data_IF_513714718732
#
_entry.id   IF_513714718732
#
_cell.length_a   1.000
_cell.length_b   1.000
_cell.length_c   1.000
_cell.angle_alpha   90.00
_cell.angle_beta   90.00
_cell.angle_gamma   90.00
#
_symmetry.space_group_name_H-M   'P 1'
#
loop_
_entity.id
_entity.type
_entity.pdbx_description
1 polymer ?
#
# COMPACT_ATOMS: atom_id res chain seq x y z
N UNK A 1 -17.60 -2.42 0.04
CA UNK A 1 -16.87 -2.65 0.13
C UNK A 1 -16.38 -4.25 -1.09
N UNK A 2 -17.21 -4.62 -1.19
CA UNK A 2 -17.34 -5.53 -2.36
C UNK A 2 -17.23 -5.62 -3.96
N UNK A 3 -16.98 -4.14 -4.07
CA UNK A 3 -16.68 -3.51 -5.25
C UNK A 3 -15.29 -4.00 -5.51
N UNK A 4 -14.46 -3.28 -4.66
CA UNK A 4 -13.10 -3.52 -4.28
C UNK A 4 -12.60 -4.92 -4.48
N UNK A 5 -13.02 -6.33 -4.89
CA UNK A 5 -12.58 -7.12 -4.79
C UNK A 5 -12.05 -7.65 -6.15
N UNK A 6 -12.78 -6.97 -6.84
CA UNK A 6 -12.46 -6.95 -8.62
C UNK A 6 -11.08 -6.64 -8.43
N UNK A 7 -10.61 -5.95 -7.73
CA UNK A 7 -9.05 -5.10 -8.35
C UNK A 7 -8.27 -6.43 -7.76
N UNK A 8 -8.59 -7.22 -6.72
CA UNK A 8 -7.67 -8.11 -6.47
C UNK A 8 -8.10 -9.47 -7.39
N UNK A 9 -8.88 -9.75 -8.23
CA UNK A 9 -9.00 -10.61 -9.31
C UNK A 9 -8.55 -9.72 -10.96
N UNK A 10 -8.78 -8.83 -10.53
CA UNK A 10 -8.05 -7.77 -11.94
C UNK A 10 -6.33 -8.38 -12.17
N UNK A 11 -6.17 -8.21 -11.05
CA UNK A 11 -4.58 -7.69 -10.70
C UNK A 11 -4.04 -9.22 -10.69
N UNK A 12 -4.65 -10.43 -10.63
CA UNK A 12 -4.17 -11.80 -10.38
C UNK A 12 -3.98 -12.18 -12.05
N UNK A 13 -5.20 -11.92 -12.67
CA UNK A 13 -5.90 -12.48 -13.86
C UNK A 13 -4.27 -11.56 -15.19
N UNK A 14 -4.15 -10.15 -14.99
CA UNK A 14 -3.02 -9.22 -15.59
C UNK A 14 -1.59 -10.03 -15.20
N UNK A 15 -1.55 -10.68 -13.72
CA UNK A 15 -0.33 -11.09 -13.60
C UNK A 15 0.04 -12.21 -14.20
N UNK A 16 -1.17 -13.13 -14.23
CA UNK A 16 -0.67 -14.42 -14.90
C UNK A 16 -0.52 -14.12 -16.35
N UNK A 17 -1.19 -12.94 -17.30
CA UNK A 17 -1.15 -12.56 -18.70
C UNK A 17 0.85 -12.09 -18.92
N UNK A 18 1.64 -11.97 -18.00
CA UNK A 18 2.69 -11.03 -18.20
C UNK A 18 3.93 -12.73 -17.44
N UNK A 19 3.03 -13.72 -17.28
CA UNK A 19 3.56 -15.24 -16.89
C UNK A 19 4.16 -15.15 -15.67
N UNK A 20 3.63 -14.06 -14.48
CA UNK A 20 3.23 -14.16 -13.15
C UNK A 20 2.41 -15.16 -12.36
N UNK A 21 2.54 -15.97 -11.70
CA UNK A 21 1.77 -16.80 -10.89
C UNK A 21 0.73 -15.91 -10.03
N UNK A 22 1.56 -15.75 -9.13
CA UNK A 22 0.95 -15.15 -7.97
C UNK A 22 2.15 -13.85 -7.39
N UNK A 23 1.58 -12.85 -6.81
CA UNK A 23 2.64 -12.14 -6.14
C UNK A 23 3.29 -12.68 -4.68
N UNK A 24 4.06 -12.30 -4.09
CA UNK A 24 4.59 -13.03 -2.90
C UNK A 24 4.46 -11.76 -1.92
N UNK A 25 4.82 -10.72 -2.19
CA UNK A 25 4.21 -9.84 -1.25
C UNK A 25 3.26 -8.40 -1.98
N UNK A 26 1.79 -7.91 -1.07
CA UNK A 26 1.42 -6.99 -1.29
C UNK A 26 1.03 -5.76 -0.41
N UNK A 27 1.25 -4.32 -1.18
CA UNK A 27 1.47 -3.35 -0.02
C UNK A 27 -0.17 -2.57 -0.66
N UNK A 28 -0.77 -2.51 0.25
CA UNK A 28 -2.21 -1.53 0.17
C UNK A 28 -1.81 -0.10 0.50
N UNK A 29 -2.58 0.56 0.64
CA UNK A 29 -2.68 1.99 0.81
C UNK A 29 -3.68 2.46 1.32
N UNK A 30 -3.76 2.74 2.47
CA UNK A 30 -5.48 2.76 3.63
C UNK A 30 -5.49 4.05 4.26
N UNK A 31 -6.41 4.23 3.63
CA UNK A 31 -7.58 5.35 4.95
C UNK A 31 -7.92 4.95 5.90
N UNK A 32 -9.27 4.63 5.53
CA UNK A 32 -10.44 3.54 6.63
C UNK A 32 -10.02 2.09 6.27
N UNK A 33 -9.37 1.77 5.37
CA UNK A 33 -9.09 0.33 5.01
C UNK A 33 -9.93 -0.25 4.25
N UNK A 34 -11.05 0.64 3.66
CA UNK A 34 -12.39 -0.45 2.79
C UNK A 34 -11.87 -0.89 1.58
N UNK A 35 -11.06 -0.62 0.73
CA UNK A 35 -10.23 -0.69 -0.60
C UNK A 35 -9.49 -2.22 0.34
N UNK A 36 -8.51 -1.23 1.24
CA UNK A 36 -7.02 -2.38 2.05
C UNK A 36 -7.54 -3.85 1.76
N UNK A 37 -8.61 -3.89 2.93
CA UNK A 37 -9.42 -4.97 3.47
C UNK A 37 -10.18 -5.91 2.38
N UNK A 38 -11.00 -5.12 1.56
CA UNK A 38 -11.59 -5.71 0.10
C UNK A 38 -10.43 -6.22 -0.47
N UNK A 39 -9.33 -5.68 -1.08
CA UNK A 39 -8.04 -6.49 -1.83
C UNK A 39 -7.60 -7.57 -1.28
N UNK A 40 -7.40 -7.91 0.37
CA UNK A 40 -6.91 -8.59 1.59
C UNK A 40 -7.65 -9.80 1.20
N UNK A 41 -8.86 -9.50 1.46
CA UNK A 41 -10.16 -10.49 1.36
C UNK A 41 -10.10 -11.54 -0.07
N UNK A 42 -10.04 -10.62 -1.16
CA UNK A 42 -9.76 -10.61 -2.60
C UNK A 42 -8.36 -12.07 -2.51
N UNK A 43 -7.54 -11.59 -2.37
CA UNK A 43 -6.44 -12.35 -2.57
C UNK A 43 -6.52 -13.41 -1.63
N UNK A 44 -6.91 -13.51 -0.26
CA UNK A 44 -7.03 -14.61 0.77
C UNK A 44 -7.88 -15.51 -0.50
N UNK A 45 -9.05 -15.44 -0.03
CA UNK A 45 -10.36 -16.39 -1.13
C UNK A 45 -9.30 -16.93 -2.16
N UNK A 46 -8.51 -16.17 -3.29
CA UNK A 46 -8.15 -16.46 -4.30
C UNK A 46 -6.73 -17.38 -4.26
N UNK A 47 -5.26 -17.04 -3.45
CA UNK A 47 -4.49 -17.52 -3.53
C UNK A 47 -4.38 -19.13 -2.53
N UNK A 48 -5.10 -19.12 -1.79
CA UNK A 48 -5.18 -20.13 -0.75
C UNK A 48 -4.23 -20.07 -0.05
N UNK A 49 -3.07 -21.70 -0.15
CA UNK A 49 -2.07 -21.75 0.84
C UNK A 49 -0.89 -21.16 -0.15
N UNK A 50 -0.89 -20.28 -1.04
CA UNK A 50 -0.02 -19.59 -1.15
C UNK A 50 -0.20 -17.94 -1.54
N UNK A 51 -0.41 -17.83 -0.45
CA UNK A 51 -1.33 -16.26 -0.05
C UNK A 51 0.31 -15.43 -0.29
N UNK A 52 -0.23 -14.02 -0.42
CA UNK A 52 1.20 -13.40 -0.60
C UNK A 52 0.93 -12.94 1.09
N UNK A 53 2.42 -12.23 1.26
CA UNK A 53 2.69 -11.23 2.56
C UNK A 53 2.07 -9.91 2.54
N UNK A 54 0.59 -9.24 3.20
CA UNK A 54 0.14 -8.00 3.17
C UNK A 54 0.33 -7.38 3.89
N UNK A 55 0.78 -6.32 3.41
CA UNK A 55 0.99 -4.79 4.67
C UNK A 55 0.47 -3.80 4.06
N UNK A 56 -0.36 -3.36 5.06
CA UNK A 56 -0.65 -1.79 5.01
C UNK A 56 -0.05 -0.41 5.27
N UNK A 57 -0.01 0.49 4.34
CA UNK A 57 0.68 1.69 4.54
C UNK A 57 -0.13 2.50 4.42
N UNK A 58 0.06 3.29 5.79
CA UNK A 58 -0.21 4.90 6.29
C UNK A 58 0.20 5.72 6.28
N UNK A 59 -0.64 7.13 5.80
CA UNK A 59 0.17 8.43 6.44
C UNK A 59 0.42 8.31 8.20
N UNK A 60 1.82 8.79 8.18
CA UNK A 60 2.09 8.69 9.84
C UNK A 60 0.93 10.04 10.75
N UNK A 61 0.34 10.75 10.28
CA UNK A 61 -0.92 11.46 10.68
C UNK A 61 -1.96 11.24 10.89
N UNK A 62 -2.49 9.49 10.04
CA UNK A 62 -4.22 9.08 10.50
C UNK A 62 -3.34 7.53 10.46
N UNK A 63 -2.62 7.26 10.57
CA UNK A 63 -2.16 5.52 10.76
C UNK A 63 -3.15 5.15 11.65
N UNK A 64 -4.55 4.44 11.39
CA UNK A 64 -5.21 4.34 12.51
C UNK A 64 -5.19 2.57 12.10
N UNK A 65 -4.92 2.39 11.48
CA UNK A 65 -4.10 0.37 10.87
C UNK A 65 -3.13 0.32 11.48
N UNK A 66 -2.14 1.06 11.77
CA UNK A 66 -1.29 0.67 12.24
C UNK A 66 -1.10 0.86 13.62
N UNK A 67 -2.02 1.90 14.13
CA UNK A 67 -2.31 1.88 15.46
C UNK A 67 -2.69 0.87 16.26
N UNK A 68 -4.11 0.47 15.72
CA UNK A 68 -5.05 -0.80 15.69
C UNK A 68 -3.89 -2.21 15.74
N UNK A 69 -3.20 -2.46 14.65
CA UNK A 69 -2.49 -3.55 14.98
C UNK A 69 -1.53 -3.41 16.24
N UNK A 70 -0.78 -2.21 16.13
CA UNK A 70 0.05 -1.78 17.66
C UNK A 70 -0.62 -2.14 19.03
N UNK A 71 -1.59 -1.93 18.86
CA UNK A 71 -2.29 -1.66 20.55
C UNK A 71 -2.42 -3.40 20.61
N UNK A 72 -2.65 -4.31 19.74
CA UNK A 72 -2.81 -5.68 19.87
C UNK A 72 -4.17 -6.65 20.57
N UNK A 73 -5.25 -5.61 20.56
CA UNK A 73 -5.99 -6.08 21.72
C UNK A 73 -7.35 -6.34 20.61
N UNK A 74 -6.97 -6.46 19.32
CA UNK A 74 -7.72 -6.94 18.33
C UNK A 74 -8.99 -5.81 17.99
N UNK A 75 -8.92 -4.80 18.78
CA UNK A 75 -9.90 -3.73 18.50
C UNK A 75 -9.15 -2.49 17.40
N UNK A 76 -10.30 -1.80 16.74
CA UNK A 76 -9.86 -1.20 15.88
C UNK A 76 -9.68 0.54 16.53
N UNK A 77 -8.61 1.47 16.70
CA UNK A 77 -8.30 2.16 16.94
C UNK A 77 -7.92 3.55 16.69
N UNK A 78 -8.69 4.60 16.82
CA UNK A 78 -8.41 5.64 15.87
C UNK A 78 -7.15 6.67 16.12
N UNK A 79 -6.45 6.87 14.99
CA UNK A 79 -5.49 7.84 14.71
C UNK A 79 -5.38 8.69 15.67
N UNK A 80 -3.97 9.02 16.66
CA UNK A 80 -3.86 9.92 17.35
C UNK A 80 -3.15 11.33 16.75
N UNK A 81 -3.34 11.29 15.44
CA UNK A 81 -2.23 12.40 15.31
C UNK A 81 -2.91 13.70 14.86
N UNK A 82 -2.61 14.96 13.81
CA UNK A 82 -2.82 15.92 13.66
C UNK A 82 -3.98 15.98 11.69
N UNK A 83 -3.86 15.01 11.51
CA UNK A 83 -4.84 15.14 10.44
C UNK A 83 -4.21 15.75 9.04
N UNK A 84 -3.15 15.91 9.13
CA UNK A 84 -2.08 16.48 8.05
C UNK A 84 -1.57 15.79 7.31
N UNK A 85 -2.24 15.41 5.85
CA UNK A 85 -1.06 14.66 5.13
C UNK A 85 -1.21 15.59 3.43
N UNK A 86 -0.28 15.13 2.55
CA UNK A 86 -0.70 15.57 1.38
C UNK A 86 -1.51 14.20 0.60
N UNK A 87 -1.51 12.80 1.25
CA UNK A 87 -2.04 11.86 0.92
C UNK A 87 -3.25 11.92 0.90
N UNK A 88 -4.54 12.68 0.34
CA UNK A 88 -5.72 13.07 0.35
C UNK A 88 -6.48 12.08 0.31
N UNK A 89 -6.37 11.29 -0.28
CA UNK A 89 -7.53 10.11 -0.33
C UNK A 89 -7.44 9.22 0.66
N UNK A 90 -6.14 9.14 1.65
CA UNK A 90 -5.99 8.30 2.70
C UNK A 90 -6.00 9.00 4.27
N UNK A 91 -6.54 10.54 3.94
CA UNK A 91 -6.61 11.45 5.37
C UNK A 91 -7.90 11.26 6.22
N UNK A 92 -8.12 9.79 6.46
CA UNK A 92 -9.02 9.35 7.54
C UNK A 92 -8.48 8.40 8.89
N UNK A 93 -8.99 9.34 10.13
CA UNK A 93 -8.27 8.52 11.23
C UNK A 93 -8.92 7.63 11.91
N UNK A 94 -9.93 6.56 11.49
CA UNK A 94 -10.59 6.21 11.83
C UNK A 94 -10.92 4.66 11.16
N UNK A 95 -10.73 3.51 11.23
CA UNK A 95 -11.06 1.95 10.29
C UNK A 95 -12.23 2.04 10.60
N UNK A 96 -12.88 1.73 9.13
CA UNK A 96 -13.76 1.21 8.97
C UNK A 96 -14.12 -0.21 9.77
N UNK A 97 -15.19 -0.22 10.76
CA UNK A 97 -15.53 -1.43 11.35
C UNK A 97 -14.99 -3.12 10.48
N UNK A 98 -15.43 -2.66 9.45
CA UNK A 98 -16.03 -4.09 8.84
C UNK A 98 -14.29 -4.17 8.24
N UNK A 99 -13.97 -3.18 7.45
CA UNK A 99 -12.56 -3.42 6.60
C UNK A 99 -11.30 -3.65 7.90
N UNK A 100 -11.29 -3.19 8.93
CA UNK A 100 -10.62 -3.58 10.13
C UNK A 100 -10.68 -5.07 9.80
N UNK A 101 -11.49 -6.24 10.76
CA UNK A 101 -11.58 -7.22 10.42
C UNK A 101 -10.72 -8.35 9.39
N UNK A 102 -10.95 -7.84 8.13
CA UNK A 102 -10.22 -8.43 7.26
C UNK A 102 -8.77 -8.03 7.39
N UNK A 103 -8.61 -6.98 8.00
CA UNK A 103 -6.99 -6.02 7.58
C UNK A 103 -6.54 -6.87 9.10
N UNK A 104 -6.92 -6.92 10.16
CA UNK A 104 -6.59 -8.17 11.50
C UNK A 104 -6.26 -9.47 11.03
N UNK A 105 -7.22 -9.73 10.08
CA UNK A 105 -6.63 -11.24 10.40
C UNK A 105 -6.03 -11.32 8.81
N UNK A 106 -5.87 -10.67 8.08
CA UNK A 106 -5.09 -10.91 6.69
C UNK A 106 -3.75 -10.14 6.33
N UNK A 107 -3.65 -8.86 7.03
CA UNK A 107 -2.56 -8.11 7.38
C UNK A 107 -1.19 -9.03 8.10
N UNK A 108 -0.16 -8.84 7.66
CA UNK A 108 0.73 -9.66 8.85
C UNK A 108 1.47 -8.16 9.33
N UNK A 109 1.77 -7.06 8.17
CA UNK A 109 2.81 -5.79 8.67
C UNK A 109 1.87 -4.65 8.33
N UNK A 110 1.39 -3.43 8.78
CA UNK A 110 1.16 -2.05 8.76
C UNK A 110 2.10 -0.96 9.16
N UNK A 111 2.74 -0.25 8.28
CA UNK A 111 2.99 0.96 8.06
C UNK A 111 2.95 2.37 8.07
N UNK A 112 3.71 3.17 8.80
CA UNK A 112 3.50 4.36 9.59
C UNK A 112 4.19 5.37 8.78
N UNK A 113 4.06 5.84 7.43
CA UNK A 113 5.13 6.57 6.60
C UNK A 113 4.73 7.96 6.74
N UNK A 114 6.12 8.99 6.70
CA UNK A 114 6.02 10.25 5.84
C UNK A 114 5.54 10.54 4.88
N UNK A 115 5.37 11.85 4.41
CA UNK A 115 5.04 12.36 3.04
C UNK A 115 5.99 12.41 2.14
N UNK A 116 7.23 12.60 2.64
CA UNK A 116 8.57 11.83 1.31
C UNK A 116 8.12 11.09 1.46
N UNK A 117 8.21 10.00 1.38
CA UNK A 117 7.63 8.39 1.16
C UNK A 117 6.72 7.95 -0.52
N UNK A 118 5.67 9.27 0.01
CA UNK A 118 5.02 9.30 -1.33
C UNK A 118 5.50 9.74 -2.73
N UNK A 119 5.92 11.11 -2.26
CA UNK A 119 6.72 12.07 -3.18
C UNK A 119 7.78 11.40 -3.86
N UNK A 120 8.72 10.48 -3.02
CA UNK A 120 9.58 9.40 -3.69
C UNK A 120 9.12 8.91 -4.78
N UNK A 121 7.45 7.64 -3.96
CA UNK A 121 7.25 7.00 -5.45
C UNK A 121 6.46 7.82 -6.20
N UNK A 122 6.33 8.77 -6.19
CA UNK A 122 5.56 10.02 -7.51
C UNK A 122 6.91 10.00 -8.31
N UNK A 123 7.95 10.84 -7.69
CA UNK A 123 9.07 10.68 -9.26
C UNK A 123 9.35 9.43 -9.92
N UNK A 124 9.62 8.93 -8.84
CA UNK A 124 9.61 7.49 -9.17
C UNK A 124 8.63 6.67 -10.81
N UNK A 125 7.52 7.10 -10.17
CA UNK A 125 6.48 6.48 -11.29
C UNK A 125 6.59 7.27 -12.43
N UNK A 126 7.13 8.75 -12.35
CA UNK A 126 7.13 10.00 -13.51
C UNK A 126 8.40 9.37 -13.90
N UNK A 127 9.56 8.88 -13.75
CA UNK A 127 10.39 9.06 -14.15
C UNK A 127 11.25 7.73 -13.95
N UNK A 128 10.77 6.65 -14.83
CA UNK A 128 11.03 5.17 -14.27
C UNK A 128 12.25 5.10 -14.91
N UNK A 129 13.23 4.46 -14.83
CA UNK A 129 14.33 3.38 -14.64
C UNK A 129 14.52 2.82 -16.10
N UNK A 130 15.59 2.81 -16.58
CA UNK A 130 15.54 1.78 -18.10
C UNK A 130 14.35 1.61 -18.34
N UNK A 131 14.14 0.45 -18.67
CA UNK A 131 12.56 0.33 -19.92
C UNK A 131 11.56 0.13 -19.37
N UNK A 132 11.30 0.81 -18.04
CA UNK A 132 9.69 0.84 -17.06
C UNK A 132 8.99 1.31 -17.60
N UNK A 133 8.11 1.41 -18.36
CA UNK A 133 6.61 2.53 -18.46
C UNK A 133 6.31 3.63 -17.41
N UNK A 134 6.30 4.94 -17.81
CA UNK A 134 5.94 5.48 -17.05
C UNK A 134 4.64 5.28 -16.25
N UNK A 135 4.63 6.06 -15.50
CA UNK A 135 3.10 5.62 -14.46
C UNK A 135 2.39 7.10 -13.68
N UNK A 136 1.62 7.59 -13.89
CA UNK A 136 1.24 9.21 -13.24
C UNK A 136 0.22 8.27 -11.89
N UNK A 137 0.70 8.58 -11.29
CA UNK A 137 0.39 8.51 -9.91
C UNK A 137 0.11 9.63 -8.66
N UNK A 138 -0.82 10.04 -8.25
CA UNK A 138 -0.85 10.75 -7.61
C UNK A 138 -0.61 10.10 -6.46
N UNK A 139 -0.75 11.03 -5.13
CA UNK A 139 -0.09 11.14 -3.77
C UNK A 139 -0.42 9.52 -2.81
N UNK A 140 -1.86 9.68 -2.45
CA UNK A 140 -2.18 8.47 -2.32
C UNK A 140 -1.67 7.29 -2.92
N UNK A 141 -1.86 7.08 -4.35
CA UNK A 141 -1.35 5.91 -5.11
C UNK A 141 -0.36 5.57 -5.35
N UNK A 142 0.86 6.29 -4.65
CA UNK A 142 2.07 6.48 -5.00
C UNK A 142 2.89 5.59 -3.56
N UNK A 143 1.97 6.17 -3.03
CA UNK A 143 2.66 5.49 -1.44
C UNK A 143 3.17 4.10 -1.27
N UNK A 144 2.38 3.86 -1.71
CA UNK A 144 3.26 2.22 -1.66
C UNK A 144 4.23 1.90 -2.77
N UNK A 145 4.80 2.35 -3.84
CA UNK A 145 5.59 2.31 -4.46
C UNK A 145 6.70 2.92 -3.82
N UNK A 146 6.32 3.79 -2.82
CA UNK A 146 7.84 4.97 -2.53
C UNK A 146 7.82 3.80 -1.23
N UNK A 147 7.25 3.33 -0.62
CA UNK A 147 8.21 2.64 0.64
C UNK A 147 8.57 1.26 0.25
N UNK A 148 7.90 0.73 -1.35
CA UNK A 148 9.11 -0.98 -1.41
C UNK A 148 10.50 -0.01 -1.92
N UNK A 149 10.33 1.07 -2.52
CA UNK A 149 11.75 1.36 -3.13
C UNK A 149 12.49 2.08 -1.63
N UNK A 150 12.30 2.93 -0.85
CA UNK A 150 12.69 2.94 -0.10
C UNK A 150 13.30 1.45 1.04
N UNK A 151 12.05 0.77 1.10
CA UNK A 151 12.60 -0.56 1.49
C UNK A 151 14.02 -1.33 1.11
N UNK A 152 13.90 -1.37 -0.45
CA UNK A 152 14.76 -1.82 -1.25
C UNK A 152 16.19 -0.98 -1.60
N UNK A 153 16.16 0.14 -1.36
CA UNK A 153 17.61 1.11 -1.49
C UNK A 153 18.06 1.55 -0.31
N UNK A 154 17.01 1.54 0.81
CA UNK A 154 17.70 2.28 1.88
C UNK A 154 18.45 1.53 2.77
N UNK A 155 19.76 1.58 3.25
CA UNK A 155 20.16 0.50 4.05
C UNK A 155 19.37 1.05 5.52
N UNK A 156 18.57 1.65 5.73
CA UNK A 156 18.14 1.83 7.34
C UNK A 156 17.07 0.90 7.43
N UNK A 157 16.35 0.67 5.96
CA UNK A 157 15.45 -0.55 6.44
C UNK A 157 15.56 -1.71 6.54
N UNK A 158 17.07 -2.06 6.21
CA UNK A 158 17.47 -3.32 6.32
C UNK A 158 16.72 -4.51 7.02
N UNK A 159 16.42 -4.00 8.10
CA UNK A 159 15.69 -5.25 9.17
C UNK A 159 14.61 -5.35 8.60
N UNK A 160 14.11 -4.45 8.34
CA UNK A 160 12.28 -4.50 7.78
C UNK A 160 12.45 -5.07 6.85
N UNK A 161 13.32 -4.58 5.57
CA UNK A 161 13.49 -5.62 4.23
C UNK A 161 13.88 -7.26 4.29
N UNK A 162 14.65 -6.98 5.32
CA UNK A 162 14.79 -9.06 5.95
C UNK A 162 13.46 -9.31 6.54
N UNK A 163 12.83 -8.66 7.75
CA UNK A 163 11.90 -9.33 8.29
C UNK A 163 10.49 -9.06 7.25
N UNK A 164 10.02 -8.67 6.27
CA UNK A 164 9.37 -8.93 5.30
C UNK A 164 9.72 -10.23 4.27
N UNK A 165 10.76 -10.68 4.09
CA UNK A 165 11.53 -11.90 3.32
C UNK A 165 11.41 -10.90 2.25
N UNK A 166 11.91 -9.74 1.82
CA UNK A 166 12.01 -9.23 0.47
C UNK A 166 13.68 -9.29 0.09
N UNK A 167 13.44 -10.04 -1.36
CA UNK A 167 14.47 -10.47 -1.59
C UNK A 167 14.60 -10.00 -3.77
N UNK A 168 15.19 -10.94 -4.21
CA UNK A 168 15.30 -10.93 -5.67
C UNK A 168 14.30 -11.68 -6.57
N UNK A 169 13.85 -12.92 -5.78
CA UNK A 169 12.90 -13.67 -6.33
C UNK A 169 11.53 -13.13 -5.92
N UNK A 170 11.47 -12.00 -5.06
CA UNK A 170 9.93 -11.23 -4.94
C UNK A 170 9.24 -10.82 -5.77
N UNK A 171 7.89 -11.22 -6.54
CA UNK A 171 7.42 -10.24 -6.89
C UNK A 171 6.24 -9.76 -6.37
N UNK A 172 6.13 -8.44 -6.31
CA UNK A 172 5.46 -6.99 -5.11
C UNK A 172 4.02 -6.61 -6.07
N UNK A 173 3.50 -6.34 -5.54
CA UNK A 173 2.33 -5.99 -6.11
C UNK A 173 1.62 -4.61 -5.48
N UNK A 174 1.33 -3.81 -6.50
CA UNK A 174 0.58 -2.47 -5.80
C UNK A 174 -0.04 -1.99 -6.40
N UNK A 175 -1.01 -1.34 -6.28
CA UNK A 175 -2.30 -0.46 -6.57
C UNK A 175 -2.01 0.92 -6.70
N UNK A 176 -1.62 1.67 -8.16
CA UNK A 176 -1.82 3.00 -7.92
C UNK A 176 -3.33 3.59 -8.16
N UNK A 177 -4.18 3.72 -7.05
CA UNK A 177 -5.53 4.15 -7.18
C UNK A 177 -5.96 5.79 -7.19
N UNK A 178 -4.71 6.63 -7.54
CA UNK A 178 -4.82 8.23 -7.56
C UNK A 178 -4.39 8.67 -8.95
N UNK A 179 -4.89 9.50 -9.90
CA UNK A 179 -4.05 9.81 -10.56
C UNK A 179 -3.85 11.10 -10.63
N UNK A 180 -3.17 12.14 -11.80
CA UNK A 180 -3.10 13.70 -11.39
C UNK A 180 -4.18 14.39 -10.86
N UNK A 181 -4.86 14.27 -10.16
CA UNK A 181 -5.78 14.91 -9.58
C UNK A 181 -5.91 16.14 -9.03
N UNK A 182 -4.61 16.87 -8.63
CA UNK A 182 -4.20 17.96 -8.33
C UNK A 182 -2.99 18.41 -9.57
N UNK A 183 -2.60 18.65 -10.11
CA UNK A 183 -1.30 19.12 -11.63
C UNK A 183 -1.02 19.99 -11.02
N UNK A 184 -0.90 20.90 -10.58
CA UNK A 184 0.14 21.71 -10.24
C UNK A 184 0.94 21.06 -8.30
N UNK A 185 0.24 20.38 -7.82
CA UNK A 185 0.98 19.95 -6.65
C UNK A 185 1.81 18.72 -7.37
N UNK A 186 1.62 17.92 -8.17
CA UNK A 186 2.12 17.22 -8.99
C UNK A 186 3.08 17.15 -9.73
N UNK A 187 2.89 18.64 -10.53
CA UNK A 187 4.38 19.17 -11.39
C UNK A 187 4.94 19.65 -10.40
N UNK A 188 4.89 20.34 -8.83
CA UNK A 188 5.71 20.29 -8.10
C UNK A 188 6.49 19.24 -7.07
N UNK A 189 6.12 18.53 -7.29
CA UNK A 189 6.40 17.06 -6.70
C UNK A 189 7.31 16.24 -7.60
N UNK A 190 7.42 16.43 -8.77
CA UNK A 190 7.95 15.38 -9.98
C UNK A 190 8.79 16.52 -10.40
N UNK A 191 8.57 17.60 -10.56
CA UNK A 191 10.01 18.46 -11.16
C UNK A 191 9.43 18.89 -12.84
#
# INVERSE_FOLDING_TARGET
MLGYTTMAYEALKQMKSLGYDKPTHVFLQAGVGSMAGAVAAGLEATCGEKKPIISCVEPTQVACIYESMKAADGKPHTSTGNNTTIMAGLNCATPCGIAWNYLRDYSEFAFSVPDEITKSGMRLLAHPQGNDPKVVSGESGAVTTGLVNALLNNPEYKNMKDELGLNENSVVLVFSTEGNTDPDNYKAIIG
#
